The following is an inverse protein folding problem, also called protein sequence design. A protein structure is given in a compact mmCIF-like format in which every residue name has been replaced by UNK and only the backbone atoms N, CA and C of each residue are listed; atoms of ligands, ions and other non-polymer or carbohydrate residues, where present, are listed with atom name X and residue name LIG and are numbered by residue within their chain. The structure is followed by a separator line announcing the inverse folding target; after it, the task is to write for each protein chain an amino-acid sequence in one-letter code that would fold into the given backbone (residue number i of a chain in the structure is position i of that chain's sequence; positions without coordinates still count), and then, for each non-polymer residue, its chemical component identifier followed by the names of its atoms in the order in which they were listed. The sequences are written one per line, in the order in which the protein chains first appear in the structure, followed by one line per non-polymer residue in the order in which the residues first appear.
data_IF_515034712230
#
_entry.id   IF_515034712230
#
_cell.length_a   1.000
_cell.length_b   1.000
_cell.length_c   1.000
_cell.angle_alpha   90.00
_cell.angle_beta   90.00
_cell.angle_gamma   90.00
#
_symmetry.space_group_name_H-M   'P 1'
#
loop_
_entity.id
_entity.type
_entity.pdbx_description
1 polymer ?
#
# COMPACT_ATOMS: atom_id res chain seq x y z
N UNK A 1 -17.01 16.92 -18.81
CA UNK A 1 -15.66 17.22 -18.75
C UNK A 1 -14.51 16.96 -17.91
N UNK A 2 -15.03 17.57 -16.43
CA UNK A 2 -13.68 16.99 -15.31
C UNK A 2 -14.74 16.12 -14.55
N UNK A 3 -15.86 15.63 -14.59
CA UNK A 3 -15.63 14.24 -13.78
C UNK A 3 -15.09 13.15 -14.21
N UNK A 4 -15.31 12.60 -15.57
CA UNK A 4 -14.54 11.95 -16.13
C UNK A 4 -12.95 12.09 -15.23
N UNK A 5 -11.96 13.12 -15.66
CA UNK A 5 -11.13 13.42 -15.20
C UNK A 5 -10.37 12.82 -13.07
N UNK A 6 -11.88 13.70 -12.25
CA UNK A 6 -11.89 12.91 -10.87
C UNK A 6 -12.10 11.80 -10.84
N UNK A 7 -12.94 11.09 -11.72
CA UNK A 7 -13.10 9.80 -11.59
C UNK A 7 -11.86 8.65 -11.85
N UNK A 8 -10.91 8.87 -12.72
CA UNK A 8 -9.85 8.66 -12.79
C UNK A 8 -8.38 8.69 -11.98
N UNK A 9 -8.38 9.61 -11.40
CA UNK A 9 -7.62 10.55 -10.24
C UNK A 9 -7.93 9.43 -8.85
N UNK A 10 -9.64 9.57 -8.29
CA UNK A 10 -9.96 8.78 -7.28
C UNK A 10 -9.40 7.21 -7.38
N UNK A 11 -9.72 6.21 -8.38
CA UNK A 11 -9.12 5.69 -9.00
C UNK A 11 -7.85 5.07 -8.04
N UNK A 12 -6.88 6.26 -8.15
CA UNK A 12 -5.20 5.74 -8.31
C UNK A 12 -5.15 5.97 -6.70
N UNK A 13 -4.22 5.11 -6.18
CA UNK A 13 -3.74 5.72 -4.61
C UNK A 13 -3.02 6.40 -4.60
N UNK A 14 -3.78 7.46 -3.16
CA UNK A 14 -3.47 8.48 -2.79
C UNK A 14 -1.89 8.79 -2.80
N UNK A 15 -1.29 9.92 -3.17
CA UNK A 15 0.17 10.40 -3.46
C UNK A 15 0.44 10.69 -1.88
N UNK A 16 0.70 10.03 -1.01
CA UNK A 16 0.65 9.81 0.43
C UNK A 16 1.60 8.29 0.74
N UNK A 17 2.73 8.16 1.36
CA UNK A 17 3.71 7.24 1.98
C UNK A 17 3.14 7.38 3.40
N UNK A 18 2.81 6.12 3.83
CA UNK A 18 2.76 5.73 5.41
C UNK A 18 3.88 4.50 5.56
N UNK A 19 4.37 5.16 6.34
CA UNK A 19 5.33 4.52 7.13
C UNK A 19 4.70 3.51 8.34
N UNK A 20 4.22 1.75 7.88
CA UNK A 20 3.97 0.80 8.56
C UNK A 20 5.38 -0.50 9.06
N UNK A 21 4.81 -1.47 9.47
CA UNK A 21 5.75 -2.35 9.44
C UNK A 21 5.31 -4.03 8.45
N UNK A 22 6.13 -4.40 8.50
CA UNK A 22 6.05 -5.57 8.02
C UNK A 22 5.27 -6.66 8.58
N UNK A 23 4.17 -7.20 8.74
CA UNK A 23 2.98 -8.47 9.16
C UNK A 23 4.12 -8.94 9.82
N UNK A 24 5.10 -9.70 8.77
CA UNK A 24 5.94 -11.05 9.25
C UNK A 24 7.22 -10.98 9.80
N UNK A 25 7.94 -10.06 9.46
CA UNK A 25 9.16 -9.71 10.09
C UNK A 25 9.65 -8.50 10.60
N UNK A 26 8.21 -7.67 10.90
CA UNK A 26 8.08 -6.03 11.56
C UNK A 26 8.97 -4.94 11.12
N UNK A 27 9.51 -5.27 9.65
CA UNK A 27 10.54 -4.33 9.05
C UNK A 27 10.04 -3.03 8.94
N UNK A 28 10.61 -1.75 8.82
CA UNK A 28 9.83 -0.73 8.69
C UNK A 28 9.69 -0.53 7.25
N UNK A 29 8.99 -0.48 6.38
CA UNK A 29 8.13 -0.33 5.12
C UNK A 29 7.43 1.19 5.00
N UNK A 30 7.28 1.90 3.38
CA UNK A 30 6.83 2.43 3.18
C UNK A 30 5.69 2.29 2.55
N UNK A 31 4.51 2.61 2.14
CA UNK A 31 3.45 2.31 1.41
C UNK A 31 2.35 3.06 1.41
N UNK A 32 1.58 3.03 0.33
CA UNK A 32 0.33 3.87 -0.27
C UNK A 32 -0.58 3.31 0.48
N UNK A 33 -0.59 2.52 1.21
CA UNK A 33 -1.68 1.56 2.06
C UNK A 33 -1.90 2.92 3.52
N UNK A 34 -3.17 2.99 3.61
CA UNK A 34 -3.17 4.01 5.29
C UNK A 34 -2.63 3.13 6.29
N UNK A 35 -2.39 3.38 7.50
CA UNK A 35 -2.37 2.32 8.57
C UNK A 35 -4.10 1.99 9.44
N UNK A 36 -5.11 2.80 8.63
CA UNK A 36 -6.20 2.53 8.96
C UNK A 36 -6.89 1.77 7.93
N UNK A 37 -6.34 1.09 7.24
CA UNK A 37 -6.64 -0.03 6.19
C UNK A 37 -6.38 -1.13 6.76
N UNK A 38 -6.85 -2.46 6.44
CA UNK A 38 -7.10 -3.63 7.22
C UNK A 38 -5.92 -4.66 6.39
N UNK A 39 -5.62 -3.93 5.16
CA UNK A 39 -5.33 -4.81 3.86
C UNK A 39 -3.66 -5.79 4.71
N UNK A 40 -3.04 -6.75 4.74
CA UNK A 40 -2.04 -7.23 5.28
C UNK A 40 -0.58 -7.00 4.25
N UNK A 41 0.43 -5.80 4.96
CA UNK A 41 1.24 -5.44 4.10
C UNK A 41 3.00 -6.24 4.44
N UNK A 42 2.83 -6.75 3.74
CA UNK A 42 4.45 -7.57 3.72
C UNK A 42 5.50 -6.84 2.98
N UNK A 43 6.87 -7.19 3.40
CA UNK A 43 7.97 -6.25 2.90
C UNK A 43 8.39 -7.49 1.34
N UNK A 44 9.17 -7.23 0.81
CA UNK A 44 9.31 -7.35 -0.67
C UNK A 44 9.81 -8.84 -0.19
N UNK A 45 10.61 -8.79 0.67
CA UNK A 45 11.63 -10.26 0.66
C UNK A 45 10.71 -11.84 1.32
N UNK A 46 9.37 -10.71 2.22
CA UNK A 46 8.12 -11.82 2.58
C UNK A 46 7.02 -12.51 1.78
N UNK A 47 6.87 -11.34 1.33
CA UNK A 47 5.89 -11.46 -0.53
C UNK A 47 6.83 -12.39 -1.35
N UNK A 48 7.88 -12.44 -1.84
CA UNK A 48 8.53 -13.27 -2.50
C UNK A 48 8.68 -14.51 -1.85
N UNK A 49 9.06 -14.92 -0.44
CA UNK A 49 9.20 -16.14 0.07
C UNK A 49 7.69 -16.93 0.09
N UNK A 50 6.24 -16.08 0.21
CA UNK A 50 5.08 -16.53 0.04
C UNK A 50 4.58 -17.19 -1.51
N UNK A 51 5.48 -16.65 -2.11
CA UNK A 51 4.68 -16.46 -3.58
C UNK A 51 5.34 -17.44 -3.97
N UNK A 52 6.50 -18.08 -4.22
CA UNK A 52 7.63 -19.33 -4.58
C UNK A 52 7.07 -20.19 -3.18
#
# INVERSE_FOLDING_TARGET
PDQRHKDRMALRNPRKLWKRNCIKCNAEIQTTYAPERKEIVYCEKCYLESVY
#
